data_IF_321911253383
#
_entry.id   IF_321911253383
#
_cell.length_a   1.000
_cell.length_b   1.000
_cell.length_c   1.000
_cell.angle_alpha   90.00
_cell.angle_beta   90.00
_cell.angle_gamma   90.00
#
_symmetry.space_group_name_H-M   'P 1'
#
loop_
_entity.id
_entity.type
_entity.pdbx_description
1 polymer ?
#
# COMPACT_ATOMS: atom_id res chain seq x y z
N UNK A 1 -21.71 0.73 -24.83
CA UNK A 1 -20.32 1.15 -24.09
C UNK A 1 -19.91 0.03 -23.74
N UNK A 2 -18.53 -0.32 -24.23
CA UNK A 2 -17.54 -1.83 -23.54
C UNK A 2 -17.20 -1.03 -22.44
N UNK A 3 -17.49 -1.26 -21.64
CA UNK A 3 -16.90 -0.80 -20.18
C UNK A 3 -16.17 -1.43 -19.27
N UNK A 4 -14.61 -1.69 -20.40
CA UNK A 4 -13.90 -2.79 -19.63
C UNK A 4 -13.34 -2.07 -18.53
N UNK A 5 -12.79 -0.48 -18.58
CA UNK A 5 -12.43 0.00 -17.31
C UNK A 5 -13.07 -0.13 -16.08
N UNK A 6 -14.37 0.00 -16.09
CA UNK A 6 -15.44 0.22 -15.35
C UNK A 6 -15.48 -1.93 -14.61
N UNK A 7 -15.30 -2.25 -15.47
CA UNK A 7 -15.40 -4.33 -15.33
C UNK A 7 -13.96 -4.56 -14.58
N UNK A 8 -12.95 -3.65 -14.85
CA UNK A 8 -11.39 -3.83 -14.19
C UNK A 8 -11.65 -3.47 -12.64
N UNK A 9 -12.81 -2.31 -12.66
CA UNK A 9 -12.67 -1.37 -11.68
C UNK A 9 -13.63 -2.34 -10.49
N UNK A 10 -14.42 -3.36 -10.60
CA UNK A 10 -15.76 -3.86 -9.63
C UNK A 10 -14.44 -5.20 -9.27
N UNK A 11 -13.81 -5.59 -10.26
CA UNK A 11 -13.09 -6.92 -10.20
C UNK A 11 -11.78 -6.34 -8.86
N UNK A 12 -11.19 -5.27 -9.41
CA UNK A 12 -10.14 -4.96 -8.14
C UNK A 12 -11.20 -4.95 -6.59
N UNK A 13 -12.17 -3.92 -7.05
CA UNK A 13 -13.06 -4.06 -5.79
C UNK A 13 -13.47 -4.86 -4.95
N UNK A 14 -14.42 -5.76 -5.69
CA UNK A 14 -14.40 -7.41 -5.12
C UNK A 14 -12.92 -8.00 -4.33
N UNK A 15 -12.21 -8.35 -5.38
CA UNK A 15 -10.73 -8.06 -4.20
C UNK A 15 -10.53 -7.52 -3.10
N UNK A 16 -10.50 -6.36 -2.99
CA UNK A 16 -10.29 -5.37 -2.21
C UNK A 16 -11.47 -5.65 -0.85
N UNK A 17 -12.98 -6.41 -0.99
CA UNK A 17 -13.56 -6.55 -0.20
C UNK A 17 -13.20 -7.78 0.53
N UNK A 18 -13.25 -9.11 -0.33
CA UNK A 18 -12.62 -10.23 0.22
C UNK A 18 -11.48 -10.19 0.68
N UNK A 19 -10.22 -9.20 0.97
CA UNK A 19 -9.11 -9.43 1.45
C UNK A 19 -9.26 -7.22 2.54
N UNK A 20 -10.83 -7.27 3.10
CA UNK A 20 -11.20 -6.11 3.70
C UNK A 20 -10.17 -5.46 3.70
N UNK A 21 -9.87 -5.04 2.57
CA UNK A 21 -9.41 -3.53 2.45
C UNK A 21 -10.43 -2.32 1.53
N UNK A 22 -11.52 -2.88 1.61
CA UNK A 22 -12.57 -1.81 1.00
C UNK A 22 -12.83 -0.77 1.60
N UNK A 23 -12.52 -0.67 3.39
CA UNK A 23 -12.73 0.75 3.77
C UNK A 23 -11.47 1.54 3.79
N UNK A 24 -10.47 0.72 3.01
CA UNK A 24 -9.28 1.82 3.66
C UNK A 24 -9.17 2.77 2.53
N UNK A 25 -8.96 4.25 2.64
CA UNK A 25 -9.18 5.31 2.11
C UNK A 25 -7.97 5.40 0.63
N UNK A 26 -8.02 5.92 -0.52
CA UNK A 26 -7.08 5.39 -1.45
C UNK A 26 -6.21 5.85 -1.27
N UNK A 27 -5.49 6.93 -0.17
CA UNK A 27 -4.03 6.67 -0.12
C UNK A 27 -3.54 5.47 0.43
N UNK A 28 -4.22 4.75 1.25
CA UNK A 28 -4.09 4.01 2.07
C UNK A 28 -3.59 2.43 0.72
N UNK A 29 -4.82 2.39 0.30
CA UNK A 29 -4.52 1.34 -0.85
C UNK A 29 -3.59 1.57 -2.22
N UNK A 30 -3.23 2.75 -2.05
CA UNK A 30 -2.29 3.10 -2.78
C UNK A 30 -0.72 2.74 -2.47
N UNK A 31 -0.39 3.12 -0.88
CA UNK A 31 1.10 2.92 -0.61
C UNK A 31 1.12 1.71 -0.27
N UNK A 32 0.03 0.85 0.39
CA UNK A 32 -0.54 -0.64 0.57
C UNK A 32 0.34 -0.93 -0.80
N UNK A 33 -0.56 -1.13 -1.99
CA UNK A 33 -0.01 -1.62 -3.30
C UNK A 33 1.04 -1.70 -3.76
N UNK A 34 1.63 -0.29 -3.27
CA UNK A 34 3.26 -0.28 -3.92
C UNK A 34 4.25 -0.68 -3.14
N UNK A 35 3.67 -0.89 -1.88
CA UNK A 35 4.52 -1.40 -0.73
C UNK A 35 4.60 -3.14 -1.25
N UNK A 36 3.33 -4.21 -1.19
CA UNK A 36 3.72 -5.27 -2.11
C UNK A 36 3.61 -5.58 -3.20
N UNK A 37 3.55 -4.76 -4.36
CA UNK A 37 4.37 -4.70 -5.27
C UNK A 37 6.38 -4.35 -5.59
N UNK A 38 6.35 -3.97 -4.28
CA UNK A 38 7.85 -3.58 -4.11
C UNK A 38 8.73 -4.39 -2.48
N UNK A 39 8.18 -4.71 -2.42
CA UNK A 39 8.39 -5.66 -1.60
C UNK A 39 9.74 -7.30 -1.76
N UNK A 40 10.54 -7.32 -1.01
CA UNK A 40 11.48 -8.59 -1.66
C UNK A 40 10.49 -10.11 -1.24
N UNK A 41 10.92 -11.31 -1.22
CA UNK A 41 10.75 -12.14 -1.08
C UNK A 41 10.70 -12.50 0.17
N UNK A 42 10.81 -11.56 0.96
CA UNK A 42 10.60 -11.51 2.77
C UNK A 42 9.77 -10.90 2.94
N UNK A 43 8.81 -10.20 2.25
CA UNK A 43 7.70 -9.12 2.05
C UNK A 43 8.44 -7.73 3.03
N UNK A 44 9.69 -7.56 3.08
CA UNK A 44 9.90 -7.08 3.40
C UNK A 44 10.72 -5.77 2.72
N UNK A 45 10.12 -4.14 2.72
CA UNK A 45 10.63 -3.21 1.81
C UNK A 45 11.04 -1.94 2.57
N UNK A 46 12.03 -1.13 1.87
CA UNK A 46 12.05 0.03 2.10
C UNK A 46 11.02 1.07 1.78
N UNK A 47 10.83 1.85 2.87
CA UNK A 47 9.64 2.94 2.52
C UNK A 47 10.25 4.38 1.39
N UNK A 48 11.15 4.69 1.29
CA UNK A 48 11.54 5.24 0.06
C UNK A 48 11.67 4.28 -1.32
N UNK A 49 11.82 2.93 -1.28
CA UNK A 49 11.31 1.95 -2.59
C UNK A 49 9.76 2.57 -2.67
N UNK A 50 8.78 2.31 -1.86
CA UNK A 50 7.46 1.58 -1.96
C UNK A 50 7.00 3.82 -2.51
N UNK A 51 7.42 4.83 -1.99
CA UNK A 51 7.67 6.42 -2.02
C UNK A 51 7.92 6.78 -3.62
N UNK A 52 9.06 5.57 -4.16
CA UNK A 52 9.30 5.87 -5.77
C UNK A 52 8.20 5.38 -7.27
N UNK A 53 7.50 4.30 -6.01
CA UNK A 53 6.41 3.65 -7.26
C UNK A 53 6.10 4.74 -8.28
N UNK A 54 5.49 4.16 -9.03
CA UNK A 54 4.84 5.42 -10.32
C UNK A 54 3.05 5.47 -9.65
N UNK A 55 2.22 4.76 -9.29
CA UNK A 55 1.60 4.77 -8.30
C UNK A 55 1.36 6.19 -7.36
N UNK A 56 2.04 6.23 -6.54
CA UNK A 56 2.33 7.32 -5.44
C UNK A 56 2.76 9.05 -6.11
N UNK A 57 3.37 9.08 -7.66
CA UNK A 57 4.22 10.08 -8.16
C UNK A 57 3.06 11.29 -7.72
N UNK A 58 2.22 10.91 -7.61
CA UNK A 58 1.39 12.43 -7.31
C UNK A 58 1.11 12.48 -6.01
N UNK A 59 1.95 11.68 -4.98
CA UNK A 59 1.24 11.63 -3.40
C UNK A 59 2.62 12.31 -2.89
N UNK A 60 2.04 13.65 -1.64
CA UNK A 60 2.69 14.60 -1.59
C UNK A 60 3.53 13.23 -0.23
N UNK A 61 4.77 13.95 0.08
CA UNK A 61 5.35 13.23 0.87
C UNK A 61 4.41 13.40 2.48
N UNK A 62 4.06 14.32 3.30
CA UNK A 62 3.06 14.50 3.94
C UNK A 62 2.01 13.33 4.17
N UNK A 63 1.49 13.07 2.59
CA UNK A 63 0.28 12.34 2.70
C UNK A 63 1.06 10.81 2.71
N UNK A 64 2.11 10.83 1.98
CA UNK A 64 2.20 9.25 2.32
C UNK A 64 2.89 9.06 3.64
N UNK A 65 3.78 9.52 4.57
CA UNK A 65 3.97 9.10 5.91
C UNK A 65 2.44 9.08 6.28
N UNK A 66 1.70 9.84 6.39
CA UNK A 66 0.14 9.36 7.14
C UNK A 66 -0.18 8.27 7.02
N UNK A 67 -0.09 8.12 5.81
CA UNK A 67 -1.29 6.70 4.96
C UNK A 67 -0.35 5.41 5.57
N UNK A 68 1.01 5.35 5.47
CA UNK A 68 2.26 4.98 6.35
C UNK A 68 2.23 4.21 7.36
N UNK A 69 1.57 5.45 8.14
CA UNK A 69 1.15 5.02 9.47
C UNK A 69 -0.03 4.74 9.60
N UNK A 70 -1.01 4.75 8.99
CA UNK A 70 -2.09 4.15 8.97
C UNK A 70 -2.15 2.79 9.06
N UNK A 71 -1.37 2.51 8.05
CA UNK A 71 -1.06 0.70 7.85
C UNK A 71 -0.67 0.55 8.64
N UNK A 72 0.62 0.95 9.53
CA UNK A 72 0.63 0.45 10.72
C UNK A 72 0.02 0.05 12.07
N UNK A 73 -0.90 0.91 12.11
CA UNK A 73 -1.22 0.78 13.28
C UNK A 73 -3.11 0.46 13.02
N UNK A 74 -2.93 -0.34 11.65
CA UNK A 74 -4.08 -1.06 11.21
C UNK A 74 -3.32 -2.76 11.09
N UNK A 75 -2.19 -2.92 11.08
CA UNK A 75 -0.97 -4.25 11.20
C UNK A 75 -0.93 -4.91 10.01
N UNK A 76 -1.40 -3.76 8.94
CA UNK A 76 -0.72 -4.42 7.70
C UNK A 76 0.37 -4.06 6.94
N UNK A 77 1.33 -3.21 7.90
CA UNK A 77 2.43 -3.13 7.81
C UNK A 77 3.45 -3.07 9.00
N UNK A 78 3.69 -3.70 9.70
CA UNK A 78 5.07 -3.57 10.85
C UNK A 78 6.28 -3.48 10.37
N UNK A 79 7.12 -2.51 11.38
CA UNK A 79 8.54 -1.91 11.51
C UNK A 79 9.17 -3.19 11.51
N UNK A 80 10.04 -2.62 10.30
CA UNK A 80 11.25 -4.51 10.27
C UNK A 80 12.43 -3.67 11.46
N UNK A 81 12.54 -4.38 12.88
CA UNK A 81 13.58 -3.29 13.55
C UNK A 81 13.64 -2.43 15.01
N UNK A 82 14.09 -2.59 15.64
CA UNK A 82 14.31 -1.18 16.71
C UNK A 82 14.29 0.10 16.25
N UNK A 83 15.29 0.09 14.86
CA UNK A 83 15.53 1.29 14.36
C UNK A 83 14.91 1.78 13.75
N UNK A 84 14.84 3.36 13.20
CA UNK A 84 14.14 3.85 12.32
C UNK A 84 14.74 4.07 11.12
N UNK A 85 15.32 2.63 10.73
CA UNK A 85 16.01 2.69 9.27
C UNK A 85 15.35 2.71 7.89
N UNK A 86 13.82 2.69 8.46
CA UNK A 86 12.74 3.07 7.06
C UNK A 86 12.36 1.68 6.21
N UNK A 87 12.66 0.15 7.03
CA UNK A 87 12.42 -0.83 6.14
C UNK A 87 10.95 -1.38 7.13
N UNK A 88 9.97 -1.88 6.39
CA UNK A 88 8.55 -2.21 7.09
C UNK A 88 8.09 -3.79 6.10
N UNK A 89 7.82 -4.69 7.16
CA UNK A 89 6.89 -6.08 6.53
C UNK A 89 6.05 -5.71 6.41
N UNK A 90 5.55 -6.42 4.57
CA UNK A 90 4.04 -6.36 4.69
C UNK A 90 3.39 -7.53 5.27
N UNK A 91 2.25 -6.87 6.05
CA UNK A 91 1.78 -7.76 6.65
C UNK A 91 0.22 -8.51 6.08
N UNK A 92 0.59 -9.43 4.97
CA UNK A 92 0.06 -10.46 4.54
C UNK A 92 -0.07 -11.76 3.87
#
# INVERSE_FOLDING_TARGET
MNNKIAGLRNMLWQMEVEFGLEKLPQPQKDVFYAACLTADDNKVVHSDTVKRHPMLALMSRPTFYRALKELVDKDLMVREGQRKDGRYLVKR
#
